data_IF_524916604395
#
_entry.id   IF_524916604395
#
_cell.length_a   1.000
_cell.length_b   1.000
_cell.length_c   1.000
_cell.angle_alpha   90.00
_cell.angle_beta   90.00
_cell.angle_gamma   90.00
#
_symmetry.space_group_name_H-M   'P 1'
#
loop_
_entity.id
_entity.type
_entity.pdbx_description
1 polymer ?
#
# COMPACT_ATOMS: atom_id res chain seq x y z
N UNK A 1 5.93 17.32 -76.89
CA UNK A 1 6.79 17.85 -75.97
C UNK A 1 5.80 18.69 -75.27
N UNK A 2 5.67 18.06 -73.59
CA UNK A 2 6.93 17.58 -72.72
C UNK A 2 5.78 17.44 -71.41
N UNK A 3 5.73 15.91 -71.46
CA UNK A 3 5.05 15.64 -69.83
C UNK A 3 5.00 16.03 -68.91
N UNK A 4 4.56 16.66 -67.98
CA UNK A 4 4.14 17.25 -66.80
C UNK A 4 3.77 16.07 -65.91
N UNK A 5 4.61 14.87 -65.13
CA UNK A 5 4.27 14.51 -63.45
C UNK A 5 5.23 14.40 -62.61
N UNK A 6 5.52 15.14 -61.64
CA UNK A 6 6.45 15.00 -60.63
C UNK A 6 5.91 14.11 -59.76
N UNK A 7 6.38 12.78 -59.49
CA UNK A 7 6.30 12.54 -58.95
C UNK A 7 6.73 12.48 -57.01
N UNK A 8 5.78 12.85 -56.22
CA UNK A 8 6.47 13.53 -55.12
C UNK A 8 6.25 12.10 -53.94
N UNK A 9 6.79 11.48 -53.47
CA UNK A 9 7.27 10.51 -52.53
C UNK A 9 6.79 11.42 -51.28
N UNK A 10 6.54 11.54 -50.25
CA UNK A 10 6.69 11.65 -48.93
C UNK A 10 5.80 10.80 -47.76
N UNK A 11 6.35 10.46 -46.77
CA UNK A 11 6.63 9.12 -46.16
C UNK A 11 5.46 9.30 -44.61
N UNK A 12 4.61 7.99 -44.27
CA UNK A 12 4.28 8.22 -43.39
C UNK A 12 5.19 7.93 -42.51
N UNK A 13 5.34 9.04 -41.27
CA UNK A 13 5.66 8.69 -40.48
C UNK A 13 4.97 8.28 -38.95
N UNK A 14 4.49 7.19 -39.23
CA UNK A 14 3.62 6.86 -37.97
C UNK A 14 4.51 6.79 -36.71
N UNK A 15 4.23 7.97 -35.79
CA UNK A 15 4.59 8.50 -34.51
C UNK A 15 3.77 7.37 -33.52
N UNK A 16 4.61 6.06 -33.45
CA UNK A 16 4.17 5.38 -31.93
C UNK A 16 4.67 6.25 -30.77
N UNK A 17 3.76 7.12 -30.34
CA UNK A 17 3.69 7.50 -28.78
C UNK A 17 4.37 6.19 -27.97
N UNK A 18 5.38 6.57 -27.42
CA UNK A 18 5.23 5.55 -26.20
C UNK A 18 4.53 5.65 -25.57
N UNK A 19 3.35 4.49 -25.25
CA UNK A 19 2.69 4.65 -23.69
C UNK A 19 3.35 4.68 -23.14
N UNK A 20 3.89 5.12 -21.73
CA UNK A 20 4.76 5.40 -21.17
C UNK A 20 3.75 4.50 -20.17
N UNK A 21 4.39 3.21 -20.01
CA UNK A 21 3.77 2.14 -19.06
C UNK A 21 3.53 2.93 -17.60
N UNK A 22 2.32 3.25 -17.07
CA UNK A 22 2.14 4.10 -15.80
C UNK A 22 2.23 2.39 -15.53
N UNK A 23 3.09 2.46 -14.99
CA UNK A 23 3.67 1.22 -13.87
C UNK A 23 2.55 1.89 -12.84
N UNK A 24 1.34 0.85 -12.43
CA UNK A 24 0.08 0.93 -11.91
C UNK A 24 0.78 1.52 -10.32
N UNK A 25 0.49 2.37 -10.06
CA UNK A 25 0.88 2.85 -8.51
C UNK A 25 0.00 2.40 -7.49
N UNK A 26 0.68 1.30 -6.78
CA UNK A 26 -0.11 0.75 -6.03
C UNK A 26 -0.98 1.45 -4.88
N UNK A 27 -2.42 0.85 -4.66
CA UNK A 27 -3.37 1.14 -3.99
C UNK A 27 -4.07 0.19 -2.92
N UNK A 28 -4.64 0.20 -2.35
CA UNK A 28 -5.55 -0.84 -1.39
C UNK A 28 -6.15 -1.18 -2.58
N UNK A 29 -6.61 -2.44 -2.28
CA UNK A 29 -7.86 -3.54 -2.65
C UNK A 29 -8.72 -2.90 -1.76
N UNK A 30 -9.77 -3.38 -2.63
CA UNK A 30 -10.69 -3.20 -1.59
C UNK A 30 -11.37 -4.34 -0.67
N UNK A 31 -11.47 -3.91 0.73
CA UNK A 31 -11.66 -5.26 1.63
C UNK A 31 -12.27 -5.97 1.54
N UNK A 32 -11.69 -7.58 1.30
CA UNK A 32 -12.53 -8.56 1.15
C UNK A 32 -13.60 -9.22 2.44
N UNK A 33 -14.66 -9.80 2.28
CA UNK A 33 -15.69 -9.84 3.39
C UNK A 33 -14.87 -10.87 4.47
N UNK A 34 -14.31 -11.72 3.99
CA UNK A 34 -13.54 -12.49 5.28
C UNK A 34 -12.76 -11.71 6.11
N UNK A 35 -12.41 -10.73 5.72
CA UNK A 35 -10.91 -9.61 6.69
C UNK A 35 -11.86 -8.74 7.26
N UNK A 36 -12.95 -8.17 6.78
CA UNK A 36 -13.88 -7.50 7.12
C UNK A 36 -14.42 -8.50 8.43
N UNK A 37 -14.94 -9.19 8.73
CA UNK A 37 -15.38 -10.18 9.13
C UNK A 37 -14.63 -10.49 10.19
N UNK A 38 -13.77 -10.81 9.88
CA UNK A 38 -11.81 -11.06 10.90
C UNK A 38 -11.48 -10.05 11.95
N UNK A 39 -11.48 -8.93 11.16
CA UNK A 39 -10.99 -7.77 11.54
C UNK A 39 -12.41 -6.98 12.53
N UNK A 40 -13.86 -7.27 12.28
CA UNK A 40 -14.59 -6.55 13.30
C UNK A 40 -15.03 -8.12 14.55
N UNK A 41 -14.48 -9.44 14.06
CA UNK A 41 -14.39 -10.11 15.38
C UNK A 41 -13.42 -10.17 16.65
N UNK A 42 -11.91 -9.34 15.69
CA UNK A 42 -11.30 -9.03 16.61
C UNK A 42 -11.42 -7.77 17.55
N UNK A 43 -12.02 -6.74 16.88
CA UNK A 43 -12.37 -5.40 18.17
C UNK A 43 -13.34 -6.39 18.75
N UNK A 44 -14.55 -6.43 18.30
CA UNK A 44 -15.55 -7.29 19.29
C UNK A 44 -15.14 -7.92 20.82
N UNK A 45 -13.96 -8.70 20.36
CA UNK A 45 -13.85 -9.79 21.66
C UNK A 45 -12.37 -8.80 22.01
N UNK A 46 -12.05 -7.59 21.60
CA UNK A 46 -10.69 -6.70 22.44
C UNK A 46 -9.25 -7.49 22.13
N UNK A 47 -9.40 -8.10 20.96
CA UNK A 47 -8.13 -8.57 20.28
C UNK A 47 -7.36 -7.35 20.12
N UNK A 48 -8.15 -6.33 18.59
CA UNK A 48 -7.98 -5.51 18.21
C UNK A 48 -8.68 -4.03 18.90
N UNK A 49 -7.65 -2.80 18.73
CA UNK A 49 -8.16 -1.88 19.09
C UNK A 49 -9.62 -1.65 18.33
N UNK A 50 -10.73 -0.92 19.07
CA UNK A 50 -11.67 -0.10 18.38
C UNK A 50 -11.52 1.02 17.51
N UNK A 51 -11.12 1.09 16.16
CA UNK A 51 -10.69 2.35 15.58
C UNK A 51 -11.49 2.04 14.27
N UNK A 52 -11.55 3.09 13.53
CA UNK A 52 -11.58 3.44 11.75
C UNK A 52 -10.01 2.33 11.33
N UNK A 53 -10.06 0.78 11.02
CA UNK A 53 -9.28 1.07 10.17
C UNK A 53 -9.34 0.69 8.73
N UNK A 54 -8.62 1.38 7.95
CA UNK A 54 -8.51 0.86 6.25
C UNK A 54 -7.49 -0.33 6.20
N UNK A 55 -8.35 -1.00 5.39
CA UNK A 55 -7.44 -2.12 4.49
C UNK A 55 -6.33 -1.55 3.60
N UNK A 56 -5.27 -2.57 4.19
CA UNK A 56 -4.02 -2.40 2.94
C UNK A 56 -3.97 -3.29 1.86
N UNK A 57 -3.61 -4.46 2.41
CA UNK A 57 -3.48 -6.00 2.18
C UNK A 57 -3.90 -6.59 2.49
N UNK A 58 -3.75 -8.42 1.91
CA UNK A 58 -3.66 -9.48 2.60
C UNK A 58 -2.89 -10.38 1.76
N UNK A 59 -1.93 -11.44 2.31
CA UNK A 59 -1.98 -12.46 1.67
C UNK A 59 -2.87 -13.65 2.34
N UNK A 60 -2.73 -14.66 1.60
CA UNK A 60 -3.98 -15.84 1.75
C UNK A 60 -3.10 -16.89 1.08
N UNK A 61 -2.29 -17.74 2.04
CA UNK A 61 -1.49 -18.64 1.19
C UNK A 61 -2.08 -20.32 2.22
N UNK A 62 -1.64 -21.52 2.19
CA UNK A 62 -2.31 -22.42 2.55
C UNK A 62 -1.48 -22.66 3.98
N UNK A 63 -0.37 -22.05 4.20
CA UNK A 63 0.53 -21.60 5.26
C UNK A 63 0.25 -20.50 6.26
N UNK A 64 0.01 -19.70 5.60
CA UNK A 64 -0.13 -18.41 6.37
C UNK A 64 -1.29 -17.40 5.56
N UNK A 65 -2.46 -16.84 6.69
CA UNK A 65 -3.45 -15.93 6.42
C UNK A 65 -3.03 -15.03 6.94
N UNK A 66 -2.30 -13.62 5.87
CA UNK A 66 -1.83 -12.14 7.08
C UNK A 66 -2.50 -11.35 6.24
N UNK A 67 -3.18 -10.09 6.97
CA UNK A 67 -4.20 -8.70 6.89
C UNK A 67 -3.42 -8.11 7.50
N UNK A 68 -3.28 -6.95 6.44
CA UNK A 68 -2.22 -5.21 6.77
C UNK A 68 -3.28 -4.25 7.08
N UNK A 69 -3.54 -3.38 8.18
CA UNK A 69 -4.32 -2.40 8.13
C UNK A 69 -4.20 -1.24 8.53
N UNK A 70 -4.16 0.01 8.17
CA UNK A 70 -3.58 1.08 8.81
C UNK A 70 -4.56 1.63 8.84
N UNK A 71 -4.66 2.87 10.31
CA UNK A 71 -5.69 3.51 11.52
C UNK A 71 -4.81 5.37 11.22
N UNK A 72 -5.36 5.96 11.77
CA UNK A 72 -5.11 7.36 12.26
C UNK A 72 -3.62 7.98 11.21
N UNK A 73 -3.87 7.73 10.07
CA UNK A 73 -2.78 8.70 9.54
C UNK A 73 -2.95 10.34 9.84
N UNK A 74 -1.18 10.48 10.23
CA UNK A 74 -0.94 12.14 10.66
C UNK A 74 -0.07 12.67 9.58
N UNK A 75 -0.13 13.69 9.23
CA UNK A 75 1.03 14.43 8.54
C UNK A 75 2.13 14.89 9.97
N UNK A 76 3.42 14.98 9.59
CA UNK A 76 4.29 15.34 10.31
C UNK A 76 4.95 15.65 9.16
N UNK A 77 6.56 16.62 10.07
CA UNK A 77 7.19 17.09 8.83
C UNK A 77 8.69 16.34 8.63
N UNK A 78 7.97 15.24 9.27
CA UNK A 78 8.92 14.35 8.29
C UNK A 78 8.44 13.04 7.86
N UNK A 79 7.19 13.13 7.37
CA UNK A 79 6.12 12.33 6.49
C UNK A 79 5.21 12.10 7.00
N UNK A 80 4.53 10.68 6.96
CA UNK A 80 3.62 10.12 7.50
C UNK A 80 3.35 9.17 8.88
N UNK A 81 2.64 9.91 10.22
CA UNK A 81 2.67 8.82 11.18
C UNK A 81 1.12 8.06 11.26
N UNK A 82 1.23 6.97 11.67
CA UNK A 82 0.14 5.97 11.35
C UNK A 82 0.12 4.94 12.57
N UNK A 83 -1.10 4.29 12.82
CA UNK A 83 -1.45 2.79 13.57
C UNK A 83 -1.39 1.84 12.59
N UNK A 84 -0.44 1.11 12.88
CA UNK A 84 -0.77 -0.24 11.72
C UNK A 84 -1.43 -1.69 12.43
N UNK A 85 -2.15 -2.51 11.73
CA UNK A 85 -2.48 -3.53 12.63
C UNK A 85 -2.01 -5.06 11.31
N UNK A 86 -1.35 -5.68 11.79
CA UNK A 86 -0.85 -7.33 11.41
C UNK A 86 -1.68 -8.36 11.79
N UNK A 87 -2.55 -8.28 11.40
CA UNK A 87 -3.30 -10.11 11.78
C UNK A 87 -2.89 -11.64 11.03
N UNK A 88 -2.92 -12.23 11.70
CA UNK A 88 -1.93 -13.01 11.64
C UNK A 88 -2.47 -14.65 11.76
N UNK A 89 -3.04 -15.81 10.76
CA UNK A 89 -2.89 -17.15 11.58
C UNK A 89 -2.01 -18.05 10.59
N UNK A 90 -1.04 -18.66 10.99
CA UNK A 90 -0.23 -20.24 10.59
C UNK A 90 -1.29 -20.98 9.94
N UNK A 91 -0.87 -22.14 9.76
CA UNK A 91 -1.48 -23.40 9.39
C UNK A 91 -1.36 -24.28 10.99
N UNK A 92 -2.30 -24.95 10.80
CA UNK A 92 -2.39 -25.72 12.57
C UNK A 92 -2.69 -24.74 14.03
N UNK A 93 -2.84 -23.77 13.60
CA UNK A 93 -3.17 -22.34 14.17
C UNK A 93 -4.40 -21.92 14.43
N UNK A 94 -5.46 -22.11 15.67
CA UNK A 94 -6.69 -22.03 15.66
C UNK A 94 -7.00 -20.33 15.90
N UNK A 95 -5.84 -19.88 16.59
CA UNK A 95 -5.98 -18.45 16.81
C UNK A 95 -5.26 -17.45 16.61
N UNK A 96 -6.04 -16.29 16.10
CA UNK A 96 -5.05 -15.10 15.26
C UNK A 96 -4.27 -14.79 16.25
N UNK A 97 -3.26 -14.01 15.89
CA UNK A 97 -2.07 -12.67 16.51
C UNK A 97 -2.11 -11.89 15.70
N UNK A 98 -2.63 -10.78 16.92
CA UNK A 98 -2.79 -9.77 16.50
C UNK A 98 -1.33 -8.82 16.83
N UNK A 99 -0.56 -7.65 16.31
CA UNK A 99 -0.24 -7.16 16.25
C UNK A 99 0.00 -5.27 15.70
N UNK A 100 -0.30 -4.57 17.30
CA UNK A 100 -0.35 -3.01 16.36
C UNK A 100 0.69 -2.98 16.44
N UNK A 101 1.12 -1.84 15.69
CA UNK A 101 2.40 -1.10 16.03
C UNK A 101 2.42 0.70 15.35
N UNK A 102 2.90 1.46 16.24
CA UNK A 102 2.99 2.65 15.75
C UNK A 102 4.23 2.69 14.38
N UNK A 103 3.61 3.57 13.52
CA UNK A 103 4.61 3.44 12.16
C UNK A 103 4.91 4.76 12.01
N UNK A 104 5.75 5.35 10.98
CA UNK A 104 5.34 6.44 9.66
C UNK A 104 6.23 6.14 8.28
N UNK A 105 5.75 6.62 7.39
CA UNK A 105 6.54 6.83 6.89
C UNK A 105 6.86 8.23 5.64
N UNK A 106 8.38 8.15 5.50
CA UNK A 106 9.13 8.64 5.07
C UNK A 106 8.89 9.43 3.76
N UNK A 107 8.39 10.18 3.36
CA UNK A 107 7.78 10.26 1.92
C UNK A 107 9.27 10.76 1.12
N UNK A 108 10.02 11.55 1.50
CA UNK A 108 11.33 12.03 0.65
C UNK A 108 11.86 10.68 0.45
N UNK A 109 12.33 10.02 1.51
CA UNK A 109 13.03 8.58 1.31
C UNK A 109 11.97 7.11 0.66
N UNK A 110 11.17 7.30 0.76
CA UNK A 110 10.35 6.06 0.08
C UNK A 110 10.54 4.48 1.25
N UNK A 111 10.52 4.83 2.54
CA UNK A 111 10.52 4.04 3.78
C UNK A 111 9.67 4.14 4.74
N UNK A 112 9.24 3.00 5.19
CA UNK A 112 8.70 2.62 6.74
C UNK A 112 9.69 2.52 7.72
N UNK A 113 9.34 2.83 8.90
CA UNK A 113 9.68 2.98 10.41
C UNK A 113 8.46 2.56 11.35
N UNK A 114 8.91 1.93 11.68
CA UNK A 114 8.06 1.64 13.31
C UNK A 114 8.28 2.17 14.57
N UNK A 115 7.59 2.40 15.57
CA UNK A 115 8.37 2.54 16.96
C UNK A 115 9.13 1.71 17.45
N UNK A 116 9.42 1.53 18.55
CA UNK A 116 9.78 0.51 19.82
C UNK A 116 8.72 1.19 20.65
N UNK A 117 9.35 -0.41 21.57
CA UNK A 117 8.71 0.38 23.30
C UNK A 117 9.19 1.52 23.53
N UNK A 118 10.55 1.42 23.30
CA UNK A 118 10.94 3.13 23.86
C UNK A 118 10.93 3.84 22.87
N UNK A 119 10.12 4.34 22.31
CA UNK A 119 10.18 5.04 21.47
C UNK A 119 10.88 5.54 20.15
N UNK A 120 11.84 4.76 20.28
CA UNK A 120 12.92 4.99 18.77
C UNK A 120 12.32 4.32 17.84
N UNK A 121 12.63 5.35 17.00
CA UNK A 121 11.95 4.93 15.30
C UNK A 121 13.18 4.21 14.49
N UNK A 122 12.58 2.75 14.07
CA UNK A 122 13.28 1.08 13.48
C UNK A 122 12.93 1.50 12.40
N UNK A 123 13.85 0.86 11.18
CA UNK A 123 13.16 0.77 9.77
C UNK A 123 12.50 -0.64 9.83
N UNK A 124 11.28 -0.43 9.38
CA UNK A 124 10.65 -1.44 9.19
C UNK A 124 11.12 -2.30 7.63
N UNK A 125 11.65 -3.54 7.46
CA UNK A 125 12.28 -3.96 6.63
C UNK A 125 10.94 -4.59 5.86
N UNK A 126 10.25 -3.48 4.93
CA UNK A 126 9.22 -3.98 3.99
C UNK A 126 9.70 -5.22 2.79
N UNK A 127 8.32 -5.31 1.93
CA UNK A 127 8.62 -6.40 0.62
C UNK A 127 9.19 -5.97 -0.25
N UNK A 128 9.24 -5.88 -1.55
CA UNK A 128 9.51 -5.29 -2.66
C UNK A 128 8.82 -4.48 -3.02
N UNK A 129 7.74 -4.21 -2.67
CA UNK A 129 6.70 -2.88 -2.99
C UNK A 129 6.43 -2.35 -1.94
N UNK A 130 7.29 -1.89 -1.06
CA UNK A 130 7.06 -0.87 0.29
C UNK A 130 7.25 0.62 -0.32
N UNK A 131 8.16 0.79 -1.76
CA UNK A 131 8.06 1.90 -1.72
C UNK A 131 6.72 2.71 -2.30
N UNK A 132 6.19 1.94 -3.25
CA UNK A 132 4.66 2.12 -3.51
C UNK A 132 3.66 2.46 -2.82
N UNK A 133 3.37 1.64 -1.85
CA UNK A 133 3.03 1.81 -0.33
C UNK A 133 2.87 2.64 0.21
N UNK A 134 4.45 3.31 0.66
CA UNK A 134 4.90 4.72 1.17
C UNK A 134 4.43 5.95 0.10
N UNK A 135 4.55 5.98 -1.00
CA UNK A 135 3.93 7.15 -1.80
C UNK A 135 2.54 7.11 -1.59
N UNK A 136 1.63 5.94 -1.74
CA UNK A 136 0.24 5.72 -1.21
C UNK A 136 -0.11 6.60 -0.20
N UNK A 137 0.55 6.07 0.99
CA UNK A 137 0.52 6.72 2.24
C UNK A 137 0.78 8.27 2.50
N UNK A 138 1.51 8.62 1.73
CA UNK A 138 2.37 10.20 1.56
C UNK A 138 0.93 11.04 1.03
N UNK A 139 0.24 10.58 0.17
CA UNK A 139 -0.61 11.02 -0.84
C UNK A 139 -1.86 10.93 -0.18
N UNK A 140 -2.03 10.22 0.67
CA UNK A 140 -3.54 10.85 2.35
C UNK A 140 -3.59 12.04 2.23
N UNK A 141 -5.12 12.19 2.31
CA UNK A 141 -5.48 13.42 2.44
C UNK A 141 -4.81 14.05 4.26
N UNK A 142 -4.68 15.29 4.26
CA UNK A 142 -4.41 15.74 5.90
C UNK A 142 -5.72 15.31 6.24
N UNK A 143 -6.00 14.83 7.59
CA UNK A 143 -6.89 14.76 8.47
C UNK A 143 -7.93 16.27 8.39
N UNK A 144 -8.82 16.56 8.37
CA UNK A 144 -9.35 17.89 8.15
C UNK A 144 -9.33 18.10 10.09
#
# INVERSE_FOLDING_TARGET
MSNLVRFGALALTFTIGSAAAYAESWSPSPEPPFWSQTRQSLQASGKLSERTWLFMEAMDSPSLKAGEYLSNPARTPSGVEFDAALLMRRQGQDVWKVRELRMRALCNQQRLQRSSAQGQWLDYVGREDTSDKVRWICALPAPD
#
